data_IF_370331919619
#
_entry.id   IF_370331919619
#
_cell.length_a   1.000
_cell.length_b   1.000
_cell.length_c   1.000
_cell.angle_alpha   90.00
_cell.angle_beta   90.00
_cell.angle_gamma   90.00
#
_symmetry.space_group_name_H-M   'P 1'
#
loop_
_entity.id
_entity.type
_entity.pdbx_description
1 polymer ?
#
# COMPACT_ATOMS: atom_id res chain seq x y z
N UNK A 1 -19.84 -89.62 16.29
CA UNK A 1 -20.75 -90.04 17.60
C UNK A 1 -21.62 -88.38 17.92
N UNK A 2 -22.45 -88.19 17.85
CA UNK A 2 -23.68 -87.59 18.56
C UNK A 2 -23.59 -87.42 19.74
N UNK A 3 -23.69 -86.05 20.56
CA UNK A 3 -24.27 -86.24 21.93
C UNK A 3 -24.69 -83.98 21.83
N UNK A 4 -25.68 -83.82 22.67
CA UNK A 4 -26.53 -82.64 21.98
C UNK A 4 -26.02 -81.95 23.02
N UNK A 5 -26.68 -80.58 23.42
CA UNK A 5 -27.00 -79.86 24.83
C UNK A 5 -28.04 -79.06 24.33
N UNK A 6 -29.19 -78.88 24.33
CA UNK A 6 -30.16 -78.26 25.11
C UNK A 6 -30.06 -76.76 25.79
N UNK A 7 -31.08 -76.32 25.83
CA UNK A 7 -31.57 -74.69 26.06
C UNK A 7 -31.03 -73.88 27.02
N UNK A 8 -31.33 -72.67 27.07
CA UNK A 8 -32.28 -71.88 27.68
C UNK A 8 -31.28 -70.87 28.69
N UNK A 9 -31.05 -69.54 28.56
CA UNK A 9 -29.92 -68.50 29.66
C UNK A 9 -30.17 -66.94 29.07
N UNK A 10 -31.58 -66.38 29.33
CA UNK A 10 -31.01 -65.27 28.80
C UNK A 10 -30.01 -64.32 28.08
N UNK A 11 -30.38 -63.18 27.41
CA UNK A 11 -30.02 -61.64 27.35
C UNK A 11 -29.88 -60.92 28.10
N UNK A 12 -28.40 -60.19 28.81
CA UNK A 12 -29.01 -59.28 29.30
C UNK A 12 -28.58 -58.06 28.51
N UNK A 13 -29.67 -57.06 28.27
CA UNK A 13 -29.45 -55.54 27.96
C UNK A 13 -28.33 -54.65 28.23
N UNK A 14 -26.95 -54.65 26.78
CA UNK A 14 -26.73 -53.98 27.70
C UNK A 14 -27.05 -52.26 26.62
N UNK A 15 -27.74 -51.10 27.86
CA UNK A 15 -28.33 -50.00 27.79
C UNK A 15 -26.86 -49.14 27.82
N UNK A 16 -26.15 -49.28 26.89
CA UNK A 16 -25.04 -48.04 26.90
C UNK A 16 -25.02 -47.14 25.48
N UNK A 17 -25.35 -46.50 25.26
CA UNK A 17 -25.31 -45.07 24.25
C UNK A 17 -23.79 -44.52 24.53
N UNK A 18 -23.21 -44.91 23.56
CA UNK A 18 -21.71 -44.04 23.26
C UNK A 18 -22.39 -42.67 22.53
N UNK A 19 -22.76 -41.39 23.20
CA UNK A 19 -22.63 -40.89 22.26
C UNK A 19 -21.40 -40.05 22.03
N UNK A 20 -20.79 -39.68 21.31
CA UNK A 20 -19.87 -38.89 20.59
C UNK A 20 -19.58 -37.89 21.45
N UNK A 21 -18.34 -37.91 22.33
CA UNK A 21 -18.06 -36.57 23.17
C UNK A 21 -18.19 -35.59 22.16
N UNK A 22 -19.00 -34.66 21.97
CA UNK A 22 -19.14 -33.64 21.16
C UNK A 22 -18.46 -32.81 21.88
N UNK A 23 -17.15 -32.43 21.64
CA UNK A 23 -15.77 -31.13 22.38
C UNK A 23 -17.23 -29.95 22.31
N UNK A 24 -17.41 -29.28 23.42
CA UNK A 24 -18.25 -28.30 23.46
C UNK A 24 -17.05 -27.01 22.99
N UNK A 25 -17.14 -26.15 21.75
CA UNK A 25 -16.44 -25.06 21.39
C UNK A 25 -16.81 -24.27 21.48
N UNK A 26 -16.80 -23.37 22.61
CA UNK A 26 -17.02 -22.22 23.11
C UNK A 26 -17.41 -21.35 22.05
N UNK A 27 -18.47 -20.67 21.81
CA UNK A 27 -18.54 -19.18 20.91
C UNK A 27 -18.63 -18.43 21.49
N UNK A 28 -17.36 -17.09 20.44
CA UNK A 28 -17.38 -15.21 21.19
C UNK A 28 -18.38 -14.21 20.77
N UNK A 29 -19.82 -15.02 20.33
CA UNK A 29 -20.57 -14.12 20.10
C UNK A 29 -20.45 -12.97 19.48
N UNK A 30 -19.81 -13.14 18.00
CA UNK A 30 -19.13 -11.67 17.55
C UNK A 30 -20.57 -11.47 17.16
N UNK A 31 -20.61 -9.94 16.65
CA UNK A 31 -21.47 -8.97 16.25
C UNK A 31 -21.81 -9.75 14.88
N UNK A 32 -22.41 -9.48 14.05
CA UNK A 32 -22.58 -9.59 12.35
C UNK A 32 -21.63 -8.80 11.75
N UNK A 33 -21.15 -8.79 10.50
CA UNK A 33 -21.12 -7.97 9.40
C UNK A 33 -21.47 -6.30 9.10
N UNK A 34 -21.26 -5.42 9.20
CA UNK A 34 -22.45 -4.51 9.17
C UNK A 34 -22.72 -4.19 7.67
N UNK A 35 -21.93 -4.60 7.26
CA UNK A 35 -22.08 -4.36 5.58
C UNK A 35 -22.50 -5.60 4.84
N UNK A 36 -22.94 -6.82 5.73
CA UNK A 36 -23.19 -8.11 5.13
C UNK A 36 -22.56 -8.57 3.69
N UNK A 37 -23.81 -8.39 2.70
CA UNK A 37 -23.71 -8.71 1.36
C UNK A 37 -23.46 -7.55 0.72
N UNK A 38 -23.98 -6.35 1.01
CA UNK A 38 -23.95 -4.90 0.46
C UNK A 38 -22.63 -4.72 -0.85
N UNK A 39 -21.39 -5.08 -0.65
CA UNK A 39 -20.80 -4.95 -1.40
C UNK A 39 -20.20 -6.01 -2.49
N UNK A 40 -21.11 -7.51 -2.22
CA UNK A 40 -21.35 -8.66 -2.95
C UNK A 40 -21.55 -7.90 -4.55
N UNK A 41 -22.97 -7.49 -4.40
CA UNK A 41 -23.80 -6.81 -5.33
C UNK A 41 -23.50 -6.09 -6.49
N UNK A 42 -22.42 -5.09 -5.92
CA UNK A 42 -21.97 -4.07 -7.16
C UNK A 42 -20.52 -4.81 -7.14
N UNK A 43 -19.46 -5.68 -6.94
CA UNK A 43 -18.61 -6.55 -7.29
C UNK A 43 -19.42 -7.27 -8.58
N UNK A 44 -20.62 -8.01 -8.48
CA UNK A 44 -21.52 -8.59 -9.71
C UNK A 44 -21.54 -7.51 -10.48
N UNK A 45 -21.59 -6.88 -10.48
CA UNK A 45 -22.39 -6.00 -11.89
C UNK A 45 -21.13 -5.45 -12.46
N UNK A 46 -20.86 -5.91 -13.61
CA UNK A 46 -19.49 -5.09 -14.27
C UNK A 46 -19.73 -3.63 -14.93
N UNK A 47 -19.41 -3.15 -13.89
CA UNK A 47 -19.69 -1.72 -14.03
C UNK A 47 -18.87 -1.15 -15.59
N UNK A 48 -19.97 -1.04 -16.65
CA UNK A 48 -19.30 -0.38 -17.84
C UNK A 48 -18.99 0.58 -17.72
N UNK A 49 -17.69 0.82 -18.64
CA UNK A 49 -16.92 2.49 -18.25
C UNK A 49 -17.26 2.65 -19.85
N UNK A 50 -17.72 3.94 -19.83
CA UNK A 50 -18.14 4.53 -21.03
C UNK A 50 -16.73 4.81 -22.19
N UNK A 51 -17.14 4.12 -23.61
CA UNK A 51 -15.80 4.50 -24.34
C UNK A 51 -15.03 6.03 -23.95
N UNK A 52 -16.17 6.66 -24.13
CA UNK A 52 -15.99 8.37 -23.79
C UNK A 52 -15.22 8.56 -22.76
N UNK A 53 -15.25 8.55 -21.25
CA UNK A 53 -14.62 8.54 -20.08
C UNK A 53 -13.18 7.87 -20.57
N UNK A 54 -12.87 6.34 -20.80
CA UNK A 54 -11.28 5.85 -21.02
C UNK A 54 -10.58 6.62 -22.39
N UNK A 55 -10.93 7.30 -23.31
CA UNK A 55 -10.42 8.07 -24.25
C UNK A 55 -10.04 9.17 -23.25
N UNK A 56 -11.03 9.67 -22.32
CA UNK A 56 -10.59 11.00 -21.86
C UNK A 56 -9.20 10.48 -20.34
N UNK A 57 -9.63 9.35 -19.86
CA UNK A 57 -8.35 8.87 -18.84
C UNK A 57 -7.23 9.19 -19.98
N UNK A 58 -6.93 8.04 -21.05
CA UNK A 58 -5.77 8.61 -21.68
C UNK A 58 -5.39 10.09 -22.50
N UNK A 59 -5.91 10.35 -22.75
CA UNK A 59 -5.76 12.11 -22.85
C UNK A 59 -4.78 12.25 -21.57
N UNK A 60 -5.97 12.17 -20.82
CA UNK A 60 -5.20 13.15 -19.07
C UNK A 60 -3.70 12.65 -18.68
N UNK A 61 -4.03 10.65 -18.87
CA UNK A 61 -2.59 10.31 -18.63
C UNK A 61 -1.53 10.61 -19.36
N UNK A 62 -1.26 10.83 -20.88
CA UNK A 62 -0.48 11.62 -21.87
C UNK A 62 -0.44 13.17 -21.25
N UNK A 63 -1.39 13.59 -20.96
CA UNK A 63 -1.03 15.47 -20.21
C UNK A 63 -0.30 15.04 -19.64
N UNK A 64 -0.40 14.27 -18.54
CA UNK A 64 0.93 14.07 -17.16
C UNK A 64 2.20 13.69 -17.91
N UNK A 65 2.44 13.16 -18.64
CA UNK A 65 3.47 12.34 -19.23
C UNK A 65 4.08 13.66 -19.59
N UNK A 66 3.22 14.34 -20.59
CA UNK A 66 4.37 15.96 -21.22
C UNK A 66 4.26 16.74 -19.94
N UNK A 67 3.52 16.80 -19.30
CA UNK A 67 4.26 17.67 -18.03
C UNK A 67 5.06 17.00 -17.21
N UNK A 68 5.35 15.85 -16.93
CA UNK A 68 6.90 15.28 -16.33
C UNK A 68 7.53 15.53 -17.23
N UNK A 69 7.53 15.67 -18.80
CA UNK A 69 8.78 15.37 -19.88
C UNK A 69 9.36 17.25 -19.75
N UNK A 70 8.39 17.96 -20.07
CA UNK A 70 8.70 19.52 -20.56
C UNK A 70 8.73 20.45 -19.48
N UNK A 71 8.60 19.94 -18.01
CA UNK A 71 8.73 20.83 -16.92
C UNK A 71 10.62 21.12 -16.61
N UNK A 72 10.28 22.24 -17.11
CA UNK A 72 12.04 22.30 -16.86
C UNK A 72 12.31 22.84 -15.42
N UNK A 73 11.05 23.32 -14.19
CA UNK A 73 11.81 23.69 -13.07
C UNK A 73 11.92 22.22 -12.09
N UNK A 74 12.82 21.78 -11.76
CA UNK A 74 13.08 21.00 -10.69
C UNK A 74 12.07 20.58 -9.45
N UNK A 75 12.09 21.67 -8.99
CA UNK A 75 10.97 21.36 -7.90
C UNK A 75 9.77 21.04 -8.33
N UNK A 76 9.09 21.37 -9.77
CA UNK A 76 7.58 21.62 -10.09
C UNK A 76 7.74 20.08 -10.43
N UNK A 77 8.99 19.46 -10.99
CA UNK A 77 9.08 17.83 -11.49
C UNK A 77 8.96 16.91 -9.98
N UNK A 78 9.61 17.27 -9.05
CA UNK A 78 9.29 16.93 -7.83
C UNK A 78 8.19 16.60 -7.10
N UNK A 79 7.07 17.67 -7.20
CA UNK A 79 5.73 18.37 -6.09
C UNK A 79 4.78 17.22 -7.62
N UNK A 80 4.63 17.12 -8.56
CA UNK A 80 4.07 16.37 -9.66
C UNK A 80 4.33 14.99 -9.14
N UNK A 81 5.68 14.78 -9.28
CA UNK A 81 5.97 13.03 -8.58
C UNK A 81 5.24 12.62 -7.32
N UNK A 82 5.48 14.09 -6.03
CA UNK A 82 4.79 13.70 -4.74
C UNK A 82 3.34 13.32 -5.01
N UNK A 83 2.39 14.42 -5.88
CA UNK A 83 0.98 14.43 -6.09
C UNK A 83 0.60 13.31 -6.84
N UNK A 84 1.17 12.74 -7.96
CA UNK A 84 1.11 11.38 -8.61
C UNK A 84 1.32 10.07 -7.82
N UNK A 85 2.31 10.17 -6.56
CA UNK A 85 2.06 9.23 -5.76
C UNK A 85 0.81 9.08 -4.58
N UNK A 86 0.40 10.53 -4.00
CA UNK A 86 -0.57 10.85 -3.18
C UNK A 86 -1.51 10.35 -4.00
N UNK A 87 -1.82 10.18 -4.63
CA UNK A 87 -3.04 10.34 -5.73
C UNK A 87 -3.45 8.48 -5.87
N UNK A 88 -2.19 7.61 -5.72
CA UNK A 88 -2.22 6.23 -6.09
C UNK A 88 -2.33 6.00 -7.00
N UNK A 89 -1.49 6.88 -7.95
CA UNK A 89 -1.80 6.76 -9.50
C UNK A 89 -0.09 6.59 -10.40
N UNK A 90 1.21 6.35 -9.17
CA UNK A 90 2.34 5.78 -9.64
C UNK A 90 2.48 5.11 -10.43
N UNK A 91 1.53 3.69 -10.29
CA UNK A 91 1.81 2.52 -11.16
C UNK A 91 1.65 2.97 -12.77
N UNK A 92 1.22 3.93 -13.12
CA UNK A 92 1.02 4.25 -14.69
C UNK A 92 1.88 5.13 -15.40
N UNK A 93 2.94 5.48 -14.02
CA UNK A 93 4.39 6.40 -14.55
C UNK A 93 5.67 6.27 -14.31
N UNK A 94 5.50 4.53 -13.96
CA UNK A 94 6.45 4.10 -13.29
C UNK A 94 8.08 5.02 -13.51
N UNK A 95 8.08 4.67 -15.20
CA UNK A 95 9.10 4.41 -15.98
C UNK A 95 9.08 5.58 -15.79
N UNK A 96 8.60 7.15 -15.81
CA UNK A 96 9.19 8.18 -16.07
C UNK A 96 9.55 8.95 -14.71
N UNK A 97 8.62 8.03 -13.69
CA UNK A 97 9.25 8.80 -12.30
C UNK A 97 10.47 8.17 -12.08
N UNK A 98 10.98 6.96 -12.24
CA UNK A 98 12.28 6.26 -12.37
C UNK A 98 13.61 7.16 -13.12
N UNK A 99 12.76 7.57 -14.31
CA UNK A 99 13.99 8.17 -14.99
C UNK A 99 14.31 9.77 -14.12
N UNK A 100 13.52 10.33 -13.71
CA UNK A 100 13.40 11.43 -12.82
C UNK A 100 14.23 11.41 -12.02
N UNK A 101 13.97 10.13 -11.05
CA UNK A 101 14.72 10.15 -9.96
C UNK A 101 15.78 9.94 -10.33
N UNK A 102 16.37 9.20 -11.19
CA UNK A 102 17.59 8.34 -11.59
C UNK A 102 18.61 9.64 -11.47
N UNK A 103 18.19 10.48 -12.87
CA UNK A 103 18.81 11.91 -13.21
C UNK A 103 18.92 13.10 -11.75
N UNK A 104 17.95 12.88 -11.02
CA UNK A 104 18.18 13.45 -9.64
C UNK A 104 19.03 12.91 -8.81
N UNK A 105 19.56 12.14 -8.90
CA UNK A 105 20.39 11.32 -7.75
C UNK A 105 21.15 11.40 -7.31
N UNK A 106 22.14 12.39 -8.41
CA UNK A 106 23.24 13.11 -7.72
C UNK A 106 23.12 14.13 -7.15
N UNK A 107 23.60 14.92 -6.15
CA UNK A 107 23.33 16.17 -4.98
C UNK A 107 24.07 16.88 -6.15
N UNK A 108 25.01 17.09 -7.14
CA UNK A 108 25.36 17.81 -7.37
C UNK A 108 24.34 18.09 -8.77
N UNK A 109 23.45 17.68 -8.98
CA UNK A 109 22.37 18.55 -9.96
C UNK A 109 21.36 19.13 -9.68
N UNK A 110 21.60 19.10 -8.06
CA UNK A 110 20.70 20.38 -7.34
C UNK A 110 21.22 21.30 -7.47
N UNK A 111 22.47 21.61 -7.34
CA UNK A 111 23.36 22.93 -7.45
C UNK A 111 23.92 23.69 -8.52
N UNK A 112 23.27 22.90 -10.19
CA UNK A 112 23.64 23.69 -11.25
C UNK A 112 22.63 25.05 -11.33
N UNK A 113 23.21 26.00 -11.96
CA UNK A 113 23.29 27.32 -12.09
C UNK A 113 22.10 27.98 -12.73
N UNK A 114 21.23 26.88 -13.26
CA UNK A 114 19.92 27.37 -14.07
C UNK A 114 18.55 26.99 -14.06
N UNK A 115 18.97 27.34 -12.86
CA UNK A 115 17.14 26.86 -12.29
C UNK A 115 17.37 25.98 -10.85
N UNK A 116 17.98 25.96 -10.06
CA UNK A 116 18.58 25.43 -8.65
C UNK A 116 17.52 25.08 -7.78
N UNK A 117 17.30 24.25 -7.31
CA UNK A 117 16.47 23.93 -6.28
C UNK A 117 17.09 24.38 -5.21
N UNK A 118 16.25 25.60 -4.66
CA UNK A 118 16.92 26.38 -3.38
C UNK A 118 16.93 25.37 -2.24
N UNK A 119 18.36 25.10 -1.64
CA UNK A 119 18.57 24.37 -0.67
C UNK A 119 17.94 25.22 0.87
N UNK A 120 17.88 26.44 0.59
CA UNK A 120 17.15 26.98 1.42
C UNK A 120 15.80 26.33 1.30
N UNK A 121 15.04 25.95 0.81
CA UNK A 121 13.78 24.98 0.71
C UNK A 121 14.01 24.01 1.40
N UNK A 122 13.41 23.90 2.42
CA UNK A 122 13.89 22.43 3.29
C UNK A 122 12.57 21.82 2.82
N UNK A 123 11.55 22.24 2.29
CA UNK A 123 10.70 21.57 1.60
C UNK A 123 11.04 20.40 0.25
N UNK A 124 11.48 21.13 -0.32
CA UNK A 124 12.02 20.83 -1.51
C UNK A 124 13.51 19.78 -1.37
N UNK A 125 13.98 20.09 -0.86
CA UNK A 125 15.26 19.05 -0.29
C UNK A 125 14.70 17.81 0.73
N UNK A 126 13.70 18.19 1.53
CA UNK A 126 13.17 17.07 2.23
C UNK A 126 12.58 15.94 1.01
N UNK A 127 11.71 16.37 0.24
CA UNK A 127 10.66 15.81 -0.72
C UNK A 127 11.76 15.08 -1.52
N UNK A 128 12.65 15.27 -2.05
CA UNK A 128 13.90 14.75 -2.74
C UNK A 128 14.47 13.92 -2.26
N UNK A 129 14.95 13.87 -1.12
CA UNK A 129 15.25 12.80 -0.10
C UNK A 129 14.35 11.48 -0.09
N UNK A 130 12.99 11.84 0.09
CA UNK A 130 12.19 10.94 0.63
C UNK A 130 11.48 10.45 -0.64
N UNK A 131 11.42 10.45 -1.42
CA UNK A 131 11.23 9.94 -3.22
C UNK A 131 12.65 8.71 -3.58
N UNK A 132 13.47 9.67 -2.87
CA UNK A 132 15.16 8.73 -3.22
C UNK A 132 14.49 7.27 -2.38
N UNK A 133 14.49 7.56 -1.31
CA UNK A 133 15.02 6.41 -0.35
C UNK A 133 13.56 5.82 -0.69
N UNK A 134 12.41 6.29 -1.09
CA UNK A 134 11.55 5.71 -1.38
C UNK A 134 11.57 4.48 -2.35
N UNK A 135 12.28 4.74 -3.62
CA UNK A 135 12.72 4.09 -4.53
C UNK A 135 14.01 2.98 -4.15
N UNK A 136 14.72 3.18 -2.94
CA UNK A 136 15.45 2.29 -2.32
C UNK A 136 17.27 2.91 -2.89
N UNK A 137 17.28 4.79 -3.22
CA UNK A 137 18.67 4.57 -3.61
C UNK A 137 19.18 5.31 -2.33
N UNK A 138 20.40 4.83 -2.13
CA UNK A 138 21.32 5.19 -1.34
C UNK A 138 22.08 6.76 -0.91
N UNK A 139 21.17 7.00 -0.41
CA UNK A 139 21.89 8.46 -0.41
C UNK A 139 22.72 8.88 0.97
N UNK A 140 24.11 9.54 0.99
CA UNK A 140 24.65 9.63 1.87
C UNK A 140 24.10 10.85 2.70
N UNK A 141 23.25 10.88 4.18
CA UNK A 141 23.00 11.66 5.01
C UNK A 141 24.04 13.05 5.28
N UNK A 142 25.38 12.35 5.42
CA UNK A 142 26.37 13.34 6.29
C UNK A 142 27.10 14.17 5.38
N UNK A 143 26.52 14.64 3.92
CA UNK A 143 27.36 15.59 3.24
C UNK A 143 26.42 16.74 3.29
N UNK A 144 24.97 16.57 2.68
CA UNK A 144 24.01 17.21 2.13
C UNK A 144 22.98 18.54 3.80
N UNK A 145 22.81 17.47 4.79
CA UNK A 145 21.96 17.89 6.20
C UNK A 145 22.89 18.83 6.69
N UNK A 146 24.28 19.19 6.51
CA UNK A 146 25.32 20.63 7.72
C UNK A 146 24.39 21.66 7.74
N UNK A 147 23.70 21.94 6.50
CA UNK A 147 22.11 23.04 7.56
C UNK A 147 21.49 23.26 7.91
N UNK A 148 20.74 22.09 8.74
CA UNK A 148 19.81 21.54 9.19
C UNK A 148 19.72 20.65 10.31
N UNK A 149 19.77 20.89 11.83
CA UNK A 149 19.96 19.92 12.47
C UNK A 149 19.18 18.89 12.24
N UNK A 150 19.98 17.81 12.67
CA UNK A 150 19.43 16.23 12.98
C UNK A 150 18.34 16.48 13.54
N UNK A 151 17.81 16.85 14.58
CA UNK A 151 16.47 17.03 15.44
C UNK A 151 15.33 17.12 14.69
N UNK A 152 15.84 18.36 13.66
CA UNK A 152 14.75 18.67 12.38
C UNK A 152 14.26 17.35 11.51
N UNK A 153 15.27 16.85 11.20
CA UNK A 153 15.10 15.62 10.48
C UNK A 153 14.47 14.56 10.71
N UNK A 154 14.69 14.58 11.67
CA UNK A 154 14.02 13.14 12.73
C UNK A 154 12.29 13.39 13.16
N UNK A 155 12.25 14.77 13.67
CA UNK A 155 10.99 14.96 13.69
C UNK A 155 9.51 15.26 12.25
N UNK A 156 10.59 15.62 11.29
CA UNK A 156 9.96 15.74 9.83
C UNK A 156 9.32 14.45 9.44
N UNK A 157 10.27 13.66 9.64
CA UNK A 157 10.71 11.93 9.00
C UNK A 157 9.98 11.36 9.69
N UNK A 158 9.41 11.34 11.02
CA UNK A 158 8.36 10.92 12.20
C UNK A 158 7.16 11.46 11.63
N UNK A 159 6.98 12.59 11.72
CA UNK A 159 5.30 13.04 11.16
C UNK A 159 5.25 13.06 10.00
N UNK A 160 6.03 12.06 8.56
CA UNK A 160 5.38 12.00 7.65
C UNK A 160 5.40 10.75 7.53
N UNK A 161 6.30 9.76 8.21
CA UNK A 161 5.68 8.13 8.40
C UNK A 161 4.71 7.79 9.34
N UNK A 162 4.34 8.84 10.48
CA UNK A 162 2.43 8.77 11.07
C UNK A 162 1.63 8.91 10.24
N UNK A 163 1.75 10.42 9.68
CA UNK A 163 0.59 10.37 8.55
C UNK A 163 0.57 9.96 7.20
N UNK A 164 1.73 9.23 6.75
CA UNK A 164 1.22 8.18 5.73
C UNK A 164 0.96 6.46 5.94
N UNK A 165 1.78 6.19 7.11
CA UNK A 165 1.56 5.05 6.92
C UNK A 165 -0.11 4.36 7.91
N UNK A 166 -0.64 5.63 9.09
CA UNK A 166 -1.79 5.27 9.55
C UNK A 166 -3.35 5.64 8.80
N UNK A 167 -2.81 6.12 7.36
CA UNK A 167 -4.14 5.92 6.03
C UNK A 167 -4.37 4.63 5.05
N UNK A 168 -3.36 3.32 5.67
CA UNK A 168 -2.99 2.46 4.59
C UNK A 168 -3.64 0.96 5.71
N UNK A 169 -3.91 1.24 6.67
CA UNK A 169 -4.39 0.09 7.93
C UNK A 169 -5.96 0.23 8.76
N UNK A 170 -6.65 1.21 7.93
CA UNK A 170 -7.66 1.38 8.25
C UNK A 170 -9.54 0.77 7.03
#
# INVERSE_FOLDING_TARGET
MLVQASAAGAIPSINGSSKPDVAIRRSANFHPSVWGNHFLRYASEPMEVDIKTEQQVEKLKKQVRTKLDTANNPSQKLELIDSIQRLGLSYHFESEIDEILEQKKNPDHLHSSDGSYNYDDLHIVSLWFRLLRQRGYNISSGRHFRCYNLLSMHYIYIYIYIVFFHNKIS
#
